data_IF_490727859485
#
_entry.id   IF_490727859485
#
_cell.length_a   1.000
_cell.length_b   1.000
_cell.length_c   1.000
_cell.angle_alpha   90.00
_cell.angle_beta   90.00
_cell.angle_gamma   90.00
#
_symmetry.space_group_name_H-M   'P 1'
#
loop_
_entity.id
_entity.type
_entity.pdbx_description
1 polymer ?
#
# COMPACT_ATOMS: atom_id res chain seq x y z
N UNK A 1 -13.13 -8.87 -5.95
CA UNK A 1 -11.78 -8.34 -7.16
C UNK A 1 -12.54 -6.73 -7.41
N UNK A 2 -12.00 -6.33 -6.47
CA UNK A 2 -12.07 -4.55 -6.66
C UNK A 2 -11.74 -4.65 -7.89
N UNK A 3 -10.78 -5.15 -8.56
CA UNK A 3 -10.33 -4.54 -9.83
C UNK A 3 -10.84 -5.02 -10.91
N UNK A 4 -11.56 -6.64 -10.56
CA UNK A 4 -12.66 -7.05 -12.33
C UNK A 4 -14.17 -6.04 -11.81
N UNK A 5 -14.42 -5.36 -10.47
CA UNK A 5 -15.42 -4.73 -10.38
C UNK A 5 -15.08 -3.36 -11.22
N UNK A 6 -14.26 -2.87 -11.03
CA UNK A 6 -13.82 -1.50 -11.41
C UNK A 6 -13.59 -1.57 -13.10
N UNK A 7 -12.88 -2.59 -13.38
CA UNK A 7 -13.13 -3.17 -15.18
C UNK A 7 -14.07 -2.68 -15.68
N UNK A 8 -15.58 -4.09 -15.02
CA UNK A 8 -16.24 -3.90 -15.33
C UNK A 8 -17.44 -2.88 -15.28
N UNK A 9 -16.78 -1.76 -14.82
CA UNK A 9 -17.39 -0.32 -14.43
C UNK A 9 -16.38 0.53 -15.31
N UNK A 10 -15.84 0.32 -15.40
CA UNK A 10 -15.34 1.45 -16.32
C UNK A 10 -15.57 0.33 -17.85
N UNK A 11 -15.98 -0.65 -18.15
CA UNK A 11 -16.80 -1.16 -19.58
C UNK A 11 -18.10 -0.37 -19.49
N UNK A 12 -18.77 -0.41 -18.63
CA UNK A 12 -20.28 0.05 -18.45
C UNK A 12 -20.70 1.82 -18.49
N UNK A 13 -19.53 2.62 -17.60
CA UNK A 13 -19.53 3.78 -18.38
C UNK A 13 -18.97 4.25 -18.99
N UNK A 14 -19.77 4.70 -20.07
CA UNK A 14 -19.63 5.03 -21.70
C UNK A 14 -18.19 5.47 -22.22
N UNK A 15 -17.73 4.84 -23.23
CA UNK A 15 -16.28 4.65 -23.84
C UNK A 15 -15.65 6.52 -23.52
N UNK A 16 -16.11 7.43 -23.26
CA UNK A 16 -16.07 8.46 -23.74
C UNK A 16 -15.85 9.45 -22.36
N UNK A 17 -16.18 9.00 -21.40
CA UNK A 17 -16.08 10.12 -20.53
C UNK A 17 -14.42 9.47 -19.22
N UNK A 18 -13.37 10.55 -19.04
CA UNK A 18 -12.39 10.13 -18.19
C UNK A 18 -12.80 9.72 -16.97
N UNK A 19 -12.60 9.04 -16.20
CA UNK A 19 -12.29 8.35 -14.80
C UNK A 19 -11.46 8.90 -13.96
N UNK A 20 -12.03 9.50 -12.72
CA UNK A 20 -11.56 10.40 -11.87
C UNK A 20 -11.41 9.49 -10.28
N UNK A 21 -10.39 9.57 -9.56
CA UNK A 21 -10.54 9.30 -7.58
C UNK A 21 -10.29 10.56 -7.82
N UNK A 22 -11.35 10.73 -6.52
CA UNK A 22 -11.07 11.97 -5.52
C UNK A 22 -10.40 11.15 -4.16
N UNK A 23 -9.31 11.87 -3.98
CA UNK A 23 -8.93 11.73 -2.58
C UNK A 23 -8.27 12.81 -1.80
N UNK A 24 -7.91 12.65 -0.53
CA UNK A 24 -6.85 13.59 0.07
C UNK A 24 -5.88 13.11 -0.10
N UNK A 25 -4.75 14.20 -0.50
CA UNK A 25 -3.37 14.44 -0.21
C UNK A 25 -2.95 14.29 1.48
N UNK A 26 -3.44 14.48 2.32
CA UNK A 26 -2.97 14.25 3.66
C UNK A 26 -4.25 13.34 4.60
N UNK A 27 -3.77 11.91 5.23
CA UNK A 27 -5.20 11.02 5.75
C UNK A 27 -6.00 12.22 6.50
N UNK A 28 -7.18 12.34 6.29
CA UNK A 28 -8.04 13.24 7.19
C UNK A 28 -8.09 13.07 8.76
N UNK A 29 -8.05 11.98 9.58
CA UNK A 29 -7.37 11.55 10.69
C UNK A 29 -6.14 11.79 11.34
N UNK A 30 -5.27 12.38 10.36
CA UNK A 30 -3.88 12.59 11.24
C UNK A 30 -3.92 14.91 11.69
N UNK A 31 -4.74 14.85 10.05
CA UNK A 31 -5.03 16.65 10.18
C UNK A 31 -6.42 16.76 11.10
N UNK A 32 -7.10 15.95 11.75
CA UNK A 32 -8.08 16.02 12.38
C UNK A 32 -7.36 15.85 14.39
N UNK A 33 -6.22 15.00 14.50
CA UNK A 33 -6.07 14.17 15.58
C UNK A 33 -4.89 14.73 15.88
N UNK A 34 -3.92 15.69 14.89
CA UNK A 34 -2.58 15.82 15.01
C UNK A 34 -1.61 14.71 14.75
N UNK A 35 -2.29 13.82 15.46
CA UNK A 35 -1.20 12.69 15.21
C UNK A 35 -0.93 11.86 13.94
N UNK A 36 0.22 11.44 13.48
CA UNK A 36 0.32 10.92 12.74
C UNK A 36 0.03 9.48 12.59
N UNK A 37 -1.27 9.04 11.60
CA UNK A 37 -2.09 7.77 11.38
C UNK A 37 -0.94 7.82 10.38
N UNK A 38 -0.26 6.29 10.37
CA UNK A 38 -0.01 4.77 9.24
C UNK A 38 -0.81 4.77 8.54
N UNK A 39 -0.62 4.84 7.21
CA UNK A 39 -1.46 4.61 6.36
C UNK A 39 -0.57 3.00 5.40
N UNK A 40 -1.82 2.16 4.65
CA UNK A 40 -1.27 1.04 3.95
C UNK A 40 -1.08 1.44 2.82
N UNK A 41 -1.28 2.19 2.32
CA UNK A 41 -0.61 3.06 1.01
C UNK A 41 0.15 4.18 1.56
N UNK A 42 0.74 4.30 0.94
CA UNK A 42 1.31 6.02 0.66
C UNK A 42 1.01 6.58 -0.55
N UNK A 43 1.27 7.88 -0.12
CA UNK A 43 0.78 8.58 -1.61
C UNK A 43 1.62 8.41 -2.88
N UNK A 44 2.46 8.00 -3.13
CA UNK A 44 3.07 7.49 -4.00
C UNK A 44 2.93 6.02 -4.50
N UNK A 45 2.50 5.44 -3.50
CA UNK A 45 2.31 3.89 -3.39
C UNK A 45 0.79 3.44 -4.64
N UNK A 46 -0.10 4.73 -3.53
CA UNK A 46 -1.41 5.58 -4.50
C UNK A 46 -1.77 5.46 -5.96
N UNK A 47 -0.56 6.59 -6.46
CA UNK A 47 -0.45 7.17 -7.80
C UNK A 47 -0.16 6.04 -8.54
N UNK A 48 1.08 4.79 -8.12
CA UNK A 48 1.62 4.00 -8.85
C UNK A 48 0.64 3.05 -9.40
N UNK A 49 -0.53 2.72 -8.18
CA UNK A 49 -1.58 1.88 -7.76
C UNK A 49 -2.70 2.37 -9.16
N UNK A 50 -2.77 3.25 -9.25
CA UNK A 50 -4.09 4.19 -9.86
C UNK A 50 -3.36 4.56 -10.96
N UNK A 51 -2.15 4.54 -11.66
CA UNK A 51 -1.69 4.28 -13.02
C UNK A 51 -1.93 2.90 -13.38
N UNK A 52 -1.70 1.99 -12.54
CA UNK A 52 -1.75 0.63 -13.10
C UNK A 52 -3.16 -0.03 -13.18
N UNK A 53 -4.03 0.55 -12.78
CA UNK A 53 -5.48 0.84 -12.64
C UNK A 53 -6.06 0.95 -14.36
N UNK A 54 -5.15 2.24 -14.65
CA UNK A 54 -5.55 2.62 -15.86
C UNK A 54 -7.17 4.10 -15.77
N UNK A 55 -6.45 4.89 -14.16
CA UNK A 55 -7.34 5.65 -13.98
C UNK A 55 -6.58 6.81 -15.05
N UNK A 56 -7.70 7.94 -14.97
CA UNK A 56 -7.39 8.72 -15.85
C UNK A 56 -6.64 10.28 -15.06
N UNK A 57 -7.75 9.89 -14.20
CA UNK A 57 -7.52 11.55 -13.19
C UNK A 57 -7.20 10.82 -12.04
N UNK A 58 -6.09 11.71 -10.92
CA UNK A 58 -6.29 11.50 -9.48
C UNK A 58 -6.47 12.84 -8.65
N UNK A 59 -7.05 12.87 -8.30
CA UNK A 59 -7.59 14.66 -7.50
C UNK A 59 -7.08 13.85 -5.94
N UNK A 60 -5.86 14.99 -5.91
CA UNK A 60 -5.51 14.57 -4.37
C UNK A 60 -5.97 16.09 -3.81
N UNK A 61 -6.95 16.22 -3.30
CA UNK A 61 -7.75 17.33 -2.60
C UNK A 61 -7.12 18.03 -1.45
N UNK A 62 -6.26 19.07 -1.43
CA UNK A 62 -5.98 19.41 -0.13
C UNK A 62 -6.48 19.90 1.08
N UNK A 63 -6.13 18.63 2.92
CA UNK A 63 -7.01 18.89 3.66
C UNK A 63 -6.60 19.96 4.48
N UNK A 64 -7.42 21.50 4.25
CA UNK A 64 -7.06 22.61 5.22
C UNK A 64 -8.01 23.00 5.84
N UNK A 65 -8.00 23.81 6.60
CA UNK A 65 -8.92 24.04 7.74
C UNK A 65 -10.00 24.83 7.21
N UNK A 66 -9.74 25.17 5.71
CA UNK A 66 -11.13 25.76 4.67
C UNK A 66 -11.96 24.60 4.23
N UNK A 67 -11.07 23.05 3.37
CA UNK A 67 -11.89 22.35 3.27
C UNK A 67 -12.90 21.29 3.96
N UNK A 68 -11.97 21.74 5.64
CA UNK A 68 -12.13 20.48 6.86
C UNK A 68 -13.55 20.95 7.15
N UNK A 69 -13.89 22.23 6.92
CA UNK A 69 -14.94 23.02 7.60
C UNK A 69 -16.03 22.81 6.16
N UNK A 70 -15.99 22.86 4.96
CA UNK A 70 -16.77 22.84 4.11
C UNK A 70 -17.95 21.84 4.14
N UNK A 71 -19.42 22.53 3.90
CA UNK A 71 -20.26 21.83 3.96
C UNK A 71 -20.35 20.42 3.20
N UNK A 72 -21.04 19.78 3.73
CA UNK A 72 -21.41 18.21 2.42
C UNK A 72 -22.59 18.68 1.39
N UNK A 73 -23.03 19.45 1.22
CA UNK A 73 -23.69 19.85 -0.07
C UNK A 73 -23.15 20.92 -1.00
N UNK A 74 -22.36 21.87 -0.07
CA UNK A 74 -21.42 22.84 -0.96
C UNK A 74 -20.08 21.85 -1.41
N UNK A 75 -19.58 20.52 -1.09
CA UNK A 75 -18.62 20.15 -1.71
C UNK A 75 -19.79 18.89 -2.63
N UNK A 76 -20.45 18.73 -2.55
CA UNK A 76 -21.31 18.16 -3.73
C UNK A 76 -21.16 19.21 -4.87
N UNK A 77 -22.34 20.13 -4.36
CA UNK A 77 -22.13 21.26 -5.64
C UNK A 77 -20.94 21.59 -6.08
N UNK A 78 -20.17 22.57 -5.29
CA UNK A 78 -19.42 23.37 -6.05
C UNK A 78 -18.27 22.36 -6.52
N UNK A 79 -17.61 21.69 -5.66
CA UNK A 79 -16.24 20.25 -5.89
C UNK A 79 -16.77 19.43 -7.26
N UNK A 80 -18.17 18.15 -6.95
CA UNK A 80 -17.97 17.65 -7.73
C UNK A 80 -19.26 17.87 -9.09
N UNK A 81 -20.06 18.65 -8.60
CA UNK A 81 -20.90 18.96 -10.08
C UNK A 81 -20.37 20.16 -10.59
N UNK A 82 -19.46 21.24 -9.76
CA UNK A 82 -19.68 22.15 -10.24
C UNK A 82 -17.72 21.82 -11.03
N UNK A 83 -16.72 21.89 -10.46
CA UNK A 83 -15.67 21.89 -10.77
C UNK A 83 -14.87 20.73 -11.52
N UNK A 84 -15.54 19.48 -10.85
CA UNK A 84 -15.45 17.80 -11.68
C UNK A 84 -16.40 17.68 -12.32
N UNK A 85 -17.57 18.54 -12.73
CA UNK A 85 -18.46 18.50 -13.87
C UNK A 85 -18.73 16.84 -13.71
N UNK A 86 -18.83 15.96 -12.67
CA UNK A 86 -18.78 14.77 -12.26
C UNK A 86 -20.49 14.13 -13.14
N UNK A 87 -20.40 13.02 -14.09
CA UNK A 87 -21.55 12.61 -14.46
C UNK A 87 -22.44 11.20 -13.87
N UNK A 88 -21.16 10.42 -13.70
CA UNK A 88 -21.39 9.12 -12.79
C UNK A 88 -20.43 9.39 -11.45
N UNK A 89 -21.32 9.30 -10.28
CA UNK A 89 -20.46 9.08 -9.07
C UNK A 89 -21.04 7.82 -8.70
N UNK A 90 -19.27 6.97 -7.93
CA UNK A 90 -19.51 6.12 -7.26
C UNK A 90 -19.23 5.84 -6.00
N UNK A 91 -19.75 5.44 -5.04
CA UNK A 91 -19.21 5.30 -3.49
C UNK A 91 -19.42 3.67 -2.79
N UNK A 92 -18.99 3.95 -1.78
CA UNK A 92 -19.03 2.68 -0.94
C UNK A 92 -20.80 3.52 -0.05
N UNK A 93 -21.17 2.38 0.68
CA UNK A 93 -22.61 2.41 1.71
C UNK A 93 -22.00 3.24 2.68
N UNK A 94 -21.06 3.80 3.39
CA UNK A 94 -20.39 4.02 4.28
C UNK A 94 -19.91 5.08 4.07
N UNK A 95 -19.37 5.93 2.86
CA UNK A 95 -18.91 7.03 2.65
C UNK A 95 -19.37 8.10 3.46
N UNK A 96 -18.70 8.89 3.69
CA UNK A 96 -18.70 9.86 4.65
C UNK A 96 -17.88 11.39 4.01
N UNK A 97 -18.48 12.63 3.85
CA UNK A 97 -17.54 13.52 3.15
C UNK A 97 -17.95 14.77 4.45
N UNK A 98 -17.62 16.17 3.73
CA UNK A 98 -17.80 17.47 4.12
C UNK A 98 -17.20 17.87 6.09
N UNK A 99 -18.45 18.93 6.14
CA UNK A 99 -17.53 18.79 7.68
C UNK A 99 -18.12 17.68 8.83
N UNK A 100 -17.32 17.34 9.80
CA UNK A 100 -17.26 16.41 10.51
C UNK A 100 -17.71 15.17 9.96
N UNK A 101 -17.94 14.65 8.58
CA UNK A 101 -18.33 13.64 7.84
C UNK A 101 -19.92 13.68 7.85
N UNK A 102 -20.38 14.71 7.60
CA UNK A 102 -22.29 14.54 7.66
C UNK A 102 -22.54 14.06 6.63
N UNK A 103 -21.95 14.21 5.38
CA UNK A 103 -22.35 13.74 4.25
C UNK A 103 -22.58 12.66 4.15
N UNK A 104 -23.25 11.91 2.94
CA UNK A 104 -24.19 10.63 3.20
C UNK A 104 -24.01 10.17 1.82
N UNK A 105 -24.24 9.01 1.33
CA UNK A 105 -24.50 8.18 0.07
C UNK A 105 -26.31 8.71 -0.21
N UNK A 106 -26.81 8.80 0.68
CA UNK A 106 -28.32 9.09 1.16
C UNK A 106 -28.47 10.79 0.34
N UNK A 107 -27.32 11.50 1.12
CA UNK A 107 -27.13 12.74 0.74
C UNK A 107 -27.02 13.65 -0.61
N UNK A 108 -25.57 12.01 -1.48
CA UNK A 108 -25.61 12.02 -2.39
C UNK A 108 -26.46 11.79 -3.48
N UNK A 109 -27.25 10.91 -3.08
CA UNK A 109 -28.71 10.65 -3.54
C UNK A 109 -30.00 11.53 -3.82
N UNK A 110 -30.11 12.36 -2.61
CA UNK A 110 -30.93 13.32 -2.70
C UNK A 110 -30.47 14.53 -3.66
N UNK A 111 -29.21 14.97 -4.39
CA UNK A 111 -28.88 16.11 -4.95
C UNK A 111 -28.51 15.41 -6.23
N UNK A 112 -28.45 13.98 -6.54
CA UNK A 112 -28.49 13.83 -7.86
C UNK A 112 -29.31 14.46 -8.80
N UNK A 113 -30.40 14.48 -8.52
CA UNK A 113 -31.63 14.79 -9.50
C UNK A 113 -30.75 16.44 -10.42
N UNK A 114 -31.12 17.42 -9.11
CA UNK A 114 -30.99 18.70 -9.43
C UNK A 114 -29.63 18.97 -9.52
N UNK A 115 -29.07 18.03 -9.64
CA UNK A 115 -27.47 18.59 -10.29
C UNK A 115 -27.00 17.92 -11.20
N UNK A 116 -28.01 16.89 -12.12
CA UNK A 116 -27.59 15.84 -13.27
C UNK A 116 -26.40 15.13 -12.96
N UNK A 117 -26.32 14.41 -12.29
CA UNK A 117 -25.65 13.23 -12.27
C UNK A 117 -26.12 12.20 -11.63
N UNK A 118 -25.48 11.05 -11.91
CA UNK A 118 -26.25 9.71 -11.13
C UNK A 118 -25.51 9.02 -10.35
N UNK A 119 -26.02 8.35 -9.06
CA UNK A 119 -25.08 7.92 -8.13
C UNK A 119 -25.43 6.35 -7.97
N UNK A 120 -24.26 5.51 -8.24
CA UNK A 120 -24.17 3.92 -7.86
C UNK A 120 -23.35 4.14 -6.28
N UNK A 121 -23.90 3.09 -5.27
CA UNK A 121 -23.53 3.07 -4.56
C UNK A 121 -23.42 1.21 -4.19
N UNK A 122 -21.74 1.41 -4.56
CA UNK A 122 -21.78 -0.36 -4.60
C UNK A 122 -21.27 -1.27 -2.92
N UNK A 123 -21.68 -1.79 -3.18
CA UNK A 123 -21.39 -2.71 -1.72
C UNK A 123 -20.42 -3.37 -1.31
N UNK A 124 -19.91 -3.49 -0.28
CA UNK A 124 -18.18 -4.14 0.14
C UNK A 124 -18.53 -5.64 -0.43
N UNK A 125 -17.11 -5.57 -0.64
CA UNK A 125 -16.65 -7.01 -0.85
C UNK A 125 -16.11 -8.07 0.38
N UNK A 126 -16.69 -9.08 0.61
CA UNK A 126 -16.42 -9.75 2.05
C UNK A 126 -15.57 -10.97 1.86
N UNK A 127 -14.71 -11.10 3.29
CA UNK A 127 -13.77 -12.11 3.16
C UNK A 127 -14.79 -13.26 3.83
N UNK A 128 -15.92 -14.07 3.46
CA UNK A 128 -16.54 -15.06 4.09
C UNK A 128 -18.07 -13.84 4.99
N UNK A 129 -17.58 -13.44 6.07
CA UNK A 129 -19.26 -12.86 6.65
C UNK A 129 -18.31 -11.43 7.22
N UNK A 130 -17.21 -10.96 6.91
CA UNK A 130 -16.56 -9.71 7.41
C UNK A 130 -16.28 -9.22 6.10
N UNK A 131 -16.28 -7.57 6.07
CA UNK A 131 -16.33 -6.82 5.27
C UNK A 131 -14.62 -6.48 4.90
N UNK A 132 -14.18 -6.73 3.91
CA UNK A 132 -12.81 -6.19 3.60
C UNK A 132 -12.80 -4.84 3.25
N UNK A 133 -11.73 -4.23 4.83
CA UNK A 133 -11.58 -2.73 4.88
C UNK A 133 -10.27 -2.99 5.35
N UNK A 134 -10.05 -1.01 5.72
CA UNK A 134 -8.49 -1.17 5.91
C UNK A 134 -8.12 -1.27 7.41
N UNK A 135 -9.63 -1.39 7.99
CA UNK A 135 -9.03 -1.70 9.51
C UNK A 135 -8.94 -3.68 9.06
N UNK A 136 -9.32 -4.37 8.62
CA UNK A 136 -9.24 -5.64 9.08
C UNK A 136 -7.74 -6.12 8.09
N UNK A 137 -7.57 -5.29 7.24
CA UNK A 137 -6.22 -5.48 6.69
C UNK A 137 -5.43 -4.71 7.27
N UNK A 138 -4.85 -3.55 8.33
CA UNK A 138 -4.12 -3.44 9.24
C UNK A 138 -4.12 -4.72 10.12
N UNK A 139 -4.89 -5.42 10.67
CA UNK A 139 -5.04 -6.25 11.92
C UNK A 139 -4.06 -7.71 11.30
N UNK A 140 -4.27 -7.85 10.01
CA UNK A 140 -3.82 -9.09 9.27
C UNK A 140 -2.25 -8.94 9.12
N UNK A 141 -1.50 -7.50 8.73
CA UNK A 141 -0.26 -6.92 8.63
C UNK A 141 0.52 -6.78 10.53
N UNK A 142 -0.33 -6.16 11.39
CA UNK A 142 0.21 -6.33 12.47
C UNK A 142 0.38 -8.25 13.42
N UNK A 143 -0.84 -9.24 12.26
CA UNK A 143 0.14 -10.54 12.79
C UNK A 143 1.15 -11.32 12.13
N UNK A 144 1.53 -10.30 10.69
CA UNK A 144 2.07 -10.90 10.38
C UNK A 144 1.51 -11.58 9.30
N UNK A 145 0.53 -11.88 8.81
CA UNK A 145 -0.36 -12.75 8.04
C UNK A 145 -0.62 -11.93 6.87
N UNK A 146 0.88 -11.86 6.42
CA UNK A 146 0.75 -11.08 4.79
C UNK A 146 0.07 -11.78 4.08
N UNK A 147 0.04 -12.96 3.66
CA UNK A 147 -0.77 -14.03 2.88
C UNK A 147 -2.24 -13.53 2.91
N UNK A 148 -2.78 -13.06 3.90
CA UNK A 148 -4.52 -12.76 4.13
C UNK A 148 -4.37 -11.62 3.92
N UNK A 149 -3.72 -10.56 3.94
CA UNK A 149 -3.26 -8.97 4.07
C UNK A 149 -3.10 -8.62 1.92
N UNK A 150 -2.64 -9.66 1.31
CA UNK A 150 -2.49 -9.95 -0.01
C UNK A 150 -3.59 -10.43 -0.48
N UNK A 151 -4.32 -11.12 -0.47
CA UNK A 151 -5.74 -11.22 -0.73
C UNK A 151 -7.04 -10.24 -0.71
N UNK A 152 -6.89 -9.81 0.46
CA UNK A 152 -7.89 -8.84 1.00
C UNK A 152 -7.57 -7.26 0.04
N UNK A 153 -6.11 -7.19 0.22
CA UNK A 153 -5.80 -6.14 -1.08
C UNK A 153 -5.99 -6.31 -2.59
N UNK A 154 -6.21 -7.80 -2.76
CA UNK A 154 -6.24 -8.16 -4.13
C UNK A 154 -4.85 -8.12 -4.97
N UNK A 155 -3.41 -7.68 -4.31
CA UNK A 155 -2.47 -7.60 -4.87
C UNK A 155 -1.61 -7.72 -3.75
N UNK A 156 0.08 -8.02 -3.55
CA UNK A 156 0.61 -8.37 -2.82
C UNK A 156 1.32 -6.61 -1.93
N UNK A 157 1.31 -6.89 -0.70
CA UNK A 157 1.76 -5.45 0.19
C UNK A 157 3.43 -5.26 -0.39
N UNK A 158 3.02 -4.22 -0.63
CA UNK A 158 4.33 -2.96 -1.43
C UNK A 158 4.52 -2.29 -0.17
N UNK A 159 5.84 -2.65 -0.24
CA UNK A 159 6.69 -0.77 0.11
C UNK A 159 7.98 -0.37 -0.75
N UNK A 160 7.84 1.12 -0.93
CA UNK A 160 8.74 1.63 -1.72
C UNK A 160 9.49 2.40 -0.88
N UNK A 161 10.90 2.94 -1.32
CA UNK A 161 11.78 3.43 -0.87
C UNK A 161 13.16 3.58 -2.16
N UNK A 162 14.01 4.76 -1.49
CA UNK A 162 15.38 4.62 -2.09
C UNK A 162 16.22 3.64 -1.71
N UNK A 163 16.70 2.86 -2.41
CA UNK A 163 18.13 2.17 -1.59
C UNK A 163 19.45 2.96 -1.00
N UNK A 164 19.36 2.81 0.41
CA UNK A 164 20.44 3.59 0.80
C UNK A 164 21.55 2.40 1.85
N UNK A 165 22.84 3.31 2.00
CA UNK A 165 23.58 2.63 2.59
C UNK A 165 23.39 1.54 3.78
N UNK A 166 23.44 0.80 4.04
CA UNK A 166 22.89 -0.03 5.50
C UNK A 166 24.56 -0.04 6.26
N UNK A 167 24.36 -0.44 7.53
CA UNK A 167 25.35 -0.41 8.14
C UNK A 167 26.45 -1.92 7.78
N UNK A 168 26.57 -2.33 6.44
CA UNK A 168 27.58 -2.47 5.96
C UNK A 168 27.62 -4.45 6.67
N UNK A 169 27.11 -4.76 7.27
CA UNK A 169 27.49 -6.05 8.34
C UNK A 169 26.94 -7.15 7.56
N UNK A 170 25.62 -7.16 6.41
CA UNK A 170 25.55 -8.32 5.82
C UNK A 170 26.40 -8.70 4.18
N UNK A 171 26.52 -7.25 3.90
CA UNK A 171 27.34 -7.36 2.50
C UNK A 171 28.70 -7.46 2.22
N UNK A 172 29.92 -7.38 3.77
CA UNK A 172 30.99 -7.53 3.49
C UNK A 172 31.72 -8.50 4.38
N UNK A 173 31.16 -8.87 5.48
CA UNK A 173 31.11 -10.15 5.97
C UNK A 173 30.51 -11.58 5.93
N UNK A 174 29.18 -11.25 5.47
CA UNK A 174 28.56 -12.59 5.22
C UNK A 174 28.15 -12.77 3.58
N UNK A 175 28.88 -11.83 2.89
CA UNK A 175 29.08 -12.43 1.37
C UNK A 175 27.25 -12.23 0.78
N UNK A 176 26.10 -11.54 1.34
CA UNK A 176 24.86 -11.33 1.17
C UNK A 176 24.77 -10.15 1.16
N UNK A 177 25.22 -9.07 0.07
CA UNK A 177 24.34 -8.07 -0.28
C UNK A 177 23.02 -7.83 -0.03
N UNK A 178 22.74 -6.96 0.62
CA UNK A 178 21.61 -6.63 0.98
C UNK A 178 20.63 -4.99 0.50
N UNK A 179 19.76 -4.88 -0.20
CA UNK A 179 19.08 -3.31 -0.28
C UNK A 179 18.78 -3.20 0.94
N UNK A 180 18.98 -2.29 1.55
CA UNK A 180 18.31 -1.23 2.68
C UNK A 180 17.19 -0.36 1.75
N UNK A 181 16.06 -0.10 2.60
CA UNK A 181 14.67 1.02 2.49
C UNK A 181 14.92 1.43 3.76
N UNK A 182 14.48 2.87 3.60
CA UNK A 182 14.33 3.15 4.77
C UNK A 182 12.21 3.57 4.47
N UNK A 183 11.62 2.86 4.64
CA UNK A 183 10.09 3.66 4.61
C UNK A 183 9.92 5.16 4.95
N UNK A 184 8.99 5.92 4.27
CA UNK A 184 8.44 6.83 5.27
C UNK A 184 7.93 6.38 7.13
N UNK A 185 7.72 7.69 7.97
CA UNK A 185 7.39 7.34 9.04
C UNK A 185 5.71 6.97 8.80
N UNK A 186 5.26 7.10 8.17
CA UNK A 186 3.74 7.01 7.94
C UNK A 186 3.55 5.96 7.36
N UNK A 187 4.14 5.28 6.46
CA UNK A 187 3.92 3.53 6.44
C UNK A 187 3.82 2.49 7.18
N UNK A 188 2.45 2.33 6.91
CA UNK A 188 2.60 0.97 7.85
C UNK A 188 2.99 -0.36 7.53
N UNK A 189 4.11 -0.53 8.46
CA UNK A 189 4.88 -1.53 8.37
C UNK A 189 4.20 -2.93 8.91
N UNK A 190 4.05 -4.47 8.29
CA UNK A 190 4.02 -5.64 9.14
C UNK A 190 4.89 -5.87 10.52
N UNK A 191 3.91 -7.24 10.97
CA UNK A 191 4.97 -7.29 11.95
C UNK A 191 6.07 -8.12 11.96
N UNK A 192 7.09 -7.27 12.83
CA UNK A 192 8.65 -7.33 12.38
C UNK A 192 8.90 -8.75 12.61
N UNK A 193 9.63 -8.64 11.44
CA UNK A 193 10.06 -10.10 10.99
C UNK A 193 10.74 -10.56 9.56
N UNK A 194 10.91 -11.92 9.20
CA UNK A 194 11.71 -11.97 8.18
C UNK A 194 10.72 -12.61 6.93
N UNK A 195 10.40 -12.19 5.76
CA UNK A 195 9.37 -12.59 4.78
C UNK A 195 9.71 -12.99 3.24
N UNK A 196 9.36 -13.86 2.93
CA UNK A 196 9.94 -14.00 1.45
C UNK A 196 8.99 -12.87 0.87
N UNK A 197 10.06 -12.33 -0.23
CA UNK A 197 9.46 -11.08 -1.44
C UNK A 197 9.97 -11.35 -2.39
N UNK A 198 9.02 -10.26 -3.50
CA UNK A 198 9.98 -10.26 -4.52
C UNK A 198 10.18 -8.58 -4.96
N UNK A 199 11.04 -8.50 -5.49
CA UNK A 199 11.76 -6.96 -5.58
C UNK A 199 11.79 -6.72 -7.05
N UNK A 200 10.83 -5.25 -7.18
CA UNK A 200 11.02 -4.61 -8.50
C UNK A 200 12.36 -3.74 -8.99
N UNK A 201 13.23 -3.87 -9.50
CA UNK A 201 14.38 -2.96 -10.19
C UNK A 201 14.01 -2.86 -11.72
N UNK A 202 14.28 -1.45 -11.61
CA UNK A 202 14.64 -0.72 -13.12
C UNK A 202 13.39 -2.03 -14.50
N UNK A 203 12.47 -2.30 -13.32
CA UNK A 203 11.05 -3.13 -14.10
C UNK A 203 11.32 -4.63 -14.00
N UNK A 204 12.17 -5.21 -13.37
CA UNK A 204 12.52 -6.48 -13.49
C UNK A 204 12.06 -6.91 -12.15
N UNK A 205 11.70 -7.95 -12.11
CA UNK A 205 11.11 -8.67 -10.83
C UNK A 205 12.07 -9.59 -10.31
N UNK A 206 12.78 -9.37 -9.20
CA UNK A 206 13.75 -10.33 -8.47
C UNK A 206 13.12 -11.41 -7.58
N UNK A 207 13.65 -12.60 -7.02
CA UNK A 207 12.99 -13.42 -5.71
C UNK A 207 13.95 -12.45 -4.40
N UNK A 208 13.40 -12.36 -3.61
CA UNK A 208 13.96 -11.62 -2.07
C UNK A 208 13.84 -13.15 -1.09
N UNK A 209 14.32 -12.09 0.11
CA UNK A 209 14.24 -12.68 1.32
C UNK A 209 14.14 -11.62 2.28
N UNK A 210 13.25 -10.54 2.94
CA UNK A 210 12.93 -9.28 3.72
C UNK A 210 13.11 -9.53 5.00
N UNK A 211 13.81 -8.70 5.64
CA UNK A 211 13.85 -8.65 7.16
C UNK A 211 13.15 -7.28 7.49
N UNK A 212 12.43 -7.05 8.08
CA UNK A 212 11.44 -5.37 8.84
C UNK A 212 11.83 -5.15 10.12
N UNK A 213 13.02 -4.87 10.64
CA UNK A 213 12.59 -4.53 12.09
C UNK A 213 13.59 -3.19 12.50
N UNK A 214 13.53 -3.00 13.66
CA UNK A 214 14.58 -2.05 14.19
C UNK A 214 15.71 -2.18 14.10
N UNK A 215 16.51 -1.46 13.35
CA UNK A 215 18.07 -1.57 13.74
C UNK A 215 17.99 -0.67 15.00
N UNK A 216 19.53 -1.44 15.72
CA UNK A 216 20.08 -1.09 16.68
C UNK A 216 21.03 -0.19 16.48
N UNK A 217 20.65 0.92 16.94
CA UNK A 217 21.90 2.13 16.82
C UNK A 217 22.38 2.86 17.81
N UNK A 218 23.68 2.91 18.30
CA UNK A 218 23.91 3.95 19.70
C UNK A 218 23.60 5.69 19.20
N UNK A 219 22.17 5.67 20.13
CA UNK A 219 22.00 7.09 20.01
C UNK A 219 21.02 7.58 19.71
N UNK A 220 20.01 6.94 19.34
CA UNK A 220 18.41 7.55 18.43
C UNK A 220 17.46 6.50 18.33
N UNK A 221 16.12 6.45 18.22
CA UNK A 221 15.05 5.91 18.31
C UNK A 221 15.13 5.97 16.26
N UNK A 222 15.33 5.41 15.84
CA UNK A 222 15.74 5.05 14.36
C UNK A 222 13.89 4.49 13.63
N UNK A 223 13.70 5.16 12.80
CA UNK A 223 12.76 4.00 12.03
C UNK A 223 12.91 3.04 11.93
N UNK A 224 11.89 1.72 11.41
CA UNK A 224 12.02 0.52 11.67
C UNK A 224 12.66 0.38 10.02
N UNK A 225 13.57 -0.29 9.64
CA UNK A 225 14.03 -0.36 8.30
C UNK A 225 13.65 -1.89 7.66
N UNK A 226 13.77 -1.84 6.17
CA UNK A 226 13.54 -2.73 5.18
C UNK A 226 15.00 -3.24 4.71
N UNK A 227 15.25 -4.42 5.07
CA UNK A 227 16.64 -4.86 4.66
C UNK A 227 16.34 -6.23 3.56
N UNK A 228 16.86 -5.87 2.51
CA UNK A 228 16.07 -7.13 1.48
C UNK A 228 17.54 -7.92 0.66
N UNK A 229 17.84 -9.19 1.02
CA UNK A 229 18.66 -9.84 0.33
C UNK A 229 17.90 -10.13 -1.06
N UNK A 230 18.28 -9.52 -2.67
CA UNK A 230 17.67 -9.49 -3.57
C UNK A 230 18.72 -10.97 -4.31
N UNK A 231 17.90 -12.10 -4.90
CA UNK A 231 18.34 -13.71 -5.25
C UNK A 231 18.93 -12.68 -6.60
N UNK A 232 20.74 -13.01 -6.81
CA UNK A 232 21.15 -13.10 -8.46
C UNK A 232 21.05 -11.50 -9.07
N UNK A 233 20.78 -10.90 -8.19
CA UNK A 233 20.59 -9.46 -8.49
C UNK A 233 22.42 -8.60 -8.54
N UNK A 234 23.16 -8.59 -9.60
CA UNK A 234 24.08 -7.99 -10.08
C UNK A 234 24.52 -6.60 -10.01
N UNK A 235 25.32 -5.92 -9.65
CA UNK A 235 25.81 -4.38 -9.83
C UNK A 235 25.38 -3.49 -8.63
N UNK A 236 25.46 -2.11 -8.78
CA UNK A 236 25.33 -0.92 -7.68
C UNK A 236 23.73 -0.75 -8.12
N UNK A 237 22.67 -0.58 -7.03
CA UNK A 237 21.21 -0.10 -6.92
C UNK A 237 21.05 1.16 -5.61
N UNK A 238 22.16 1.23 -5.45
CA UNK A 238 22.38 2.72 -4.09
C UNK A 238 21.81 4.24 -4.90
N UNK A 239 20.66 4.78 -4.64
CA UNK A 239 20.26 5.36 -5.05
C UNK A 239 18.69 5.35 -6.06
N UNK A 240 18.93 3.85 -5.81
CA UNK A 240 17.29 3.79 -7.05
C UNK A 240 16.58 3.73 -6.14
N UNK A 241 15.19 3.79 -6.62
CA UNK A 241 13.96 3.76 -5.95
C UNK A 241 13.30 1.85 -6.10
N UNK A 242 12.88 1.13 -5.34
CA UNK A 242 12.68 0.16 -5.38
C UNK A 242 11.12 -0.15 -5.03
N UNK A 243 10.47 -1.31 -5.24
CA UNK A 243 9.57 -1.87 -4.67
C UNK A 243 9.42 -3.37 -4.29
N UNK A 244 9.06 -3.50 -2.50
CA UNK A 244 9.47 -4.71 -2.23
C UNK A 244 8.37 -5.16 -1.58
N UNK A 245 7.96 -5.85 -2.38
CA UNK A 245 6.66 -7.00 -1.89
C UNK A 245 6.33 -7.92 -1.49
N UNK A 246 5.58 -7.87 0.29
CA UNK A 246 5.77 -9.27 0.84
C UNK A 246 4.95 -10.41 0.45
N UNK A 247 5.51 -11.64 0.94
CA UNK A 247 4.52 -12.61 -0.02
C UNK A 247 4.46 -13.43 0.82
N UNK A 248 4.50 -13.99 1.89
CA UNK A 248 5.18 -14.57 2.80
C UNK A 248 5.77 -14.11 4.00
N UNK A 249 5.11 -14.36 5.56
CA UNK A 249 5.35 -14.55 6.23
C UNK A 249 6.92 -15.94 6.81
N UNK A 250 7.77 -15.59 7.47
CA UNK A 250 8.41 -16.76 7.37
C UNK A 250 8.88 -17.12 8.95
N UNK A 251 9.35 -15.90 9.82
CA UNK A 251 9.76 -16.00 10.93
C UNK A 251 9.24 -14.31 11.57
N UNK A 252 9.65 -14.68 13.35
CA UNK A 252 9.58 -12.93 14.00
C UNK A 252 11.21 -13.19 13.98
N UNK A 253 11.66 -11.69 14.28
CA UNK A 253 12.89 -11.13 14.21
C UNK A 253 13.89 -12.27 15.42
N UNK A 254 14.94 -12.37 15.31
CA UNK A 254 15.61 -13.43 16.08
C UNK A 254 17.10 -12.36 16.09
N UNK A 255 17.70 -12.53 17.57
CA UNK A 255 18.94 -11.73 17.59
C UNK A 255 19.83 -13.31 17.80
N UNK A 256 20.98 -13.13 17.34
CA UNK A 256 22.17 -14.20 17.11
C UNK A 256 23.42 -13.96 18.25
N UNK A 257 24.09 -14.67 18.58
CA UNK A 257 24.83 -14.27 19.47
C UNK A 257 26.20 -14.96 18.56
N UNK A 258 26.03 -15.47 17.16
CA UNK A 258 27.14 -15.60 16.73
C UNK A 258 27.25 -15.06 15.04
N UNK A 259 28.37 -14.88 14.64
CA UNK A 259 27.99 -14.71 12.87
C UNK A 259 27.76 -16.27 12.31
N UNK A 260 28.05 -17.16 12.84
CA UNK A 260 27.98 -18.60 12.18
C UNK A 260 26.35 -18.77 12.37
N UNK A 261 26.12 -18.62 13.86
CA UNK A 261 24.32 -18.78 13.89
C UNK A 261 23.69 -18.31 12.76
N UNK A 262 24.14 -16.43 12.63
CA UNK A 262 23.29 -15.68 11.70
C UNK A 262 23.71 -16.00 10.40
N UNK A 263 24.47 -16.76 9.83
CA UNK A 263 24.93 -17.36 8.60
C UNK A 263 23.98 -18.08 8.43
N UNK A 264 24.15 -19.47 8.73
CA UNK A 264 23.22 -20.67 9.06
C UNK A 264 21.51 -20.58 9.27
N UNK A 265 21.52 -19.20 9.50
CA UNK A 265 19.74 -19.04 9.53
C UNK A 265 19.49 -18.20 8.40
N UNK A 266 20.24 -17.44 7.70
CA UNK A 266 19.95 -16.80 6.63
C UNK A 266 19.91 -18.02 5.29
N UNK A 267 20.73 -18.68 5.53
CA UNK A 267 20.55 -19.99 4.52
C UNK A 267 19.01 -20.56 4.56
N UNK A 268 18.78 -21.41 5.73
CA UNK A 268 17.02 -21.59 5.85
C UNK A 268 16.48 -20.63 5.70
N UNK A 269 16.40 -19.23 5.91
CA UNK A 269 15.30 -18.19 5.23
C UNK A 269 15.29 -18.46 3.81
N UNK A 270 16.77 -18.42 2.71
CA UNK A 270 16.80 -18.75 1.56
C UNK A 270 16.12 -19.81 0.99
N UNK A 271 16.46 -21.14 1.62
CA UNK A 271 15.57 -22.30 1.29
C UNK A 271 14.27 -22.47 1.52
N UNK A 272 13.92 -22.03 2.76
CA UNK A 272 12.02 -21.37 2.67
C UNK A 272 11.79 -20.44 1.78
N UNK A 273 12.39 -19.39 1.32
CA UNK A 273 11.89 -18.37 0.55
C UNK A 273 11.53 -19.59 -1.31
N UNK A 274 12.83 -20.19 -1.32
CA UNK A 274 13.09 -21.35 -2.97
C UNK A 274 11.82 -21.92 -2.91
N UNK A 275 11.37 -22.89 -1.71
CA UNK A 275 10.49 -23.63 -1.51
C UNK A 275 9.14 -23.14 -1.64
N UNK A 276 8.62 -21.95 -1.52
CA UNK A 276 8.14 -21.35 -1.42
C UNK A 276 7.90 -20.80 -2.95
N UNK A 277 9.00 -20.21 -3.86
CA UNK A 277 8.96 -19.99 -5.39
C UNK A 277 8.65 -21.13 -6.27
N UNK A 278 8.95 -22.43 -5.35
CA UNK A 278 8.77 -23.75 -6.52
C UNK A 278 7.49 -24.04 -6.14
N UNK A 279 6.71 -23.81 -5.33
CA UNK A 279 5.00 -23.45 -5.23
C UNK A 279 4.37 -22.76 -5.90
N UNK A 280 4.95 -21.50 -6.32
CA UNK A 280 4.08 -20.31 -6.58
C UNK A 280 5.14 -19.44 -7.63
N UNK A 281 5.36 -20.28 -9.04
CA UNK A 281 6.05 -20.31 -10.19
C UNK A 281 5.91 -18.21 -10.83
N UNK A 282 4.26 -18.03 -10.41
CA UNK A 282 3.69 -17.10 -10.93
C UNK A 282 3.72 -15.81 -10.27
N UNK A 283 4.86 -15.99 -9.51
CA UNK A 283 5.18 -14.95 -8.52
C UNK A 283 6.01 -14.29 -9.17
N UNK A 284 6.70 -14.55 -10.05
CA UNK A 284 8.03 -14.07 -10.61
C UNK A 284 7.67 -13.88 -11.89
N UNK A 285 6.68 -14.82 -12.67
CA UNK A 285 7.07 -14.96 -14.17
C UNK A 285 6.15 -13.77 -14.60
N UNK A 286 5.67 -12.56 -14.23
CA UNK A 286 5.08 -10.82 -14.44
C UNK A 286 6.27 -10.42 -14.77
N UNK A 287 7.18 -10.39 -15.43
CA UNK A 287 8.23 -9.54 -16.05
C UNK A 287 7.89 -8.84 -17.75
#
# INVERSE_FOLDING_TARGET
DLHKEYRRQRQMCIRDSPTAIFTFGTAPGTAVTGKPQTVITTNLERRANMEKVGIDYLVEYPFTEETRHMEPEAFVKDILAGRMHAREIVVGPDCSFGYKGAGSAELLSAMARDLGYHLHVIEKEKDHRRDISSTYIREELEKGNVEKANQLLGQPYAIHGEVVHGNHIGGSLLGFPTANILPPPIKRLPRYGVYVSRVLVDGVYYKGVTNIGKKPTVGGEYPAGVETYIFGLEGDIYGKNIEVQLLAFDRPEQKFTSFEELKERIEKDKEFANAYYENHPEMIAQG
#
